data_IF_573614723362
#
_entry.id   IF_573614723362
#
_cell.length_a   1.000
_cell.length_b   1.000
_cell.length_c   1.000
_cell.angle_alpha   90.00
_cell.angle_beta   90.00
_cell.angle_gamma   90.00
#
_symmetry.space_group_name_H-M   'P 1'
#
loop_
_entity.id
_entity.type
_entity.pdbx_description
1 polymer ?
#
# COMPACT_ATOMS: atom_id res chain seq x y z
N UNK A 1 -16.32 -11.42 -5.71
CA UNK A 1 -16.63 -10.25 -4.41
C UNK A 1 -15.30 -9.37 -4.28
N UNK A 2 -15.80 -8.26 -4.50
CA UNK A 2 -14.21 -7.81 -4.39
C UNK A 2 -13.24 -8.38 -3.44
N UNK A 3 -11.99 -8.27 -3.77
CA UNK A 3 -11.08 -9.08 -2.86
C UNK A 3 -10.88 -7.51 -1.50
N UNK A 4 -11.21 -7.82 -0.30
CA UNK A 4 -10.93 -7.16 0.64
C UNK A 4 -8.78 -6.90 0.86
N UNK A 5 -8.40 -5.74 1.18
CA UNK A 5 -7.18 -5.82 1.01
C UNK A 5 -6.91 -6.06 2.75
N UNK A 6 -5.72 -7.22 2.15
CA UNK A 6 -5.18 -7.79 4.05
C UNK A 6 -3.81 -7.37 3.97
N UNK A 7 -2.83 -7.72 5.48
CA UNK A 7 -1.97 -7.36 5.09
C UNK A 7 -0.84 -8.09 4.25
N UNK A 8 -1.53 -8.96 3.37
CA UNK A 8 -0.71 -10.02 2.36
C UNK A 8 -0.77 -9.33 1.69
N UNK A 9 -1.80 -8.47 1.23
CA UNK A 9 -1.88 -7.98 -0.05
C UNK A 9 -0.58 -7.05 -0.28
N UNK A 10 -0.82 -7.09 -2.02
CA UNK A 10 0.38 -6.06 -2.38
C UNK A 10 0.38 -4.85 -2.45
N UNK A 11 1.67 -4.16 -2.41
CA UNK A 11 1.15 -2.58 -2.92
C UNK A 11 0.85 -2.58 -4.08
N UNK A 12 1.32 -3.00 -4.90
CA UNK A 12 1.07 -3.07 -6.54
C UNK A 12 -0.15 -2.96 -6.73
N UNK A 13 -1.08 -4.43 -5.85
CA UNK A 13 -2.73 -4.75 -5.90
C UNK A 13 -3.45 -3.52 -5.73
N UNK A 14 -2.72 -2.27 -4.60
CA UNK A 14 -4.05 -1.34 -4.50
C UNK A 14 -3.91 -0.42 -5.38
N UNK A 15 -2.34 -0.11 -6.38
CA UNK A 15 -2.02 0.85 -7.00
C UNK A 15 -2.94 0.49 -8.11
N UNK A 16 -3.18 -1.03 -8.62
CA UNK A 16 -3.96 -1.60 -10.21
C UNK A 16 -5.28 -1.35 -9.60
N UNK A 17 -5.73 -1.24 -8.41
CA UNK A 17 -7.39 -1.25 -8.30
C UNK A 17 -7.80 0.16 -7.34
N UNK A 18 -6.83 1.02 -7.14
CA UNK A 18 -7.55 2.19 -6.32
C UNK A 18 -6.42 3.78 -7.20
N UNK A 19 -5.99 3.12 -8.09
CA UNK A 19 -5.13 4.27 -9.10
C UNK A 19 -4.36 5.53 -7.88
N UNK A 20 -4.89 6.82 -8.52
CA UNK A 20 -4.40 7.49 -7.84
C UNK A 20 -4.86 7.86 -6.47
N UNK A 21 -5.89 7.29 -5.92
CA UNK A 21 -6.63 7.28 -4.53
C UNK A 21 -5.56 6.08 -3.74
N UNK A 22 -5.21 5.29 -4.44
CA UNK A 22 -4.27 4.10 -3.65
C UNK A 22 -3.19 4.71 -3.02
N UNK A 23 -2.56 5.86 -4.20
CA UNK A 23 -1.75 6.29 -4.01
C UNK A 23 -1.07 7.33 -2.89
N UNK A 24 -2.02 8.30 -2.97
CA UNK A 24 -2.66 9.52 -1.69
C UNK A 24 -2.65 8.73 -0.37
N UNK A 25 -3.58 7.47 -0.42
CA UNK A 25 -3.60 6.93 0.94
C UNK A 25 -1.89 6.08 1.33
N UNK A 26 -1.04 5.86 0.29
CA UNK A 26 -0.45 4.91 0.98
C UNK A 26 0.73 6.02 1.07
N UNK A 27 0.72 7.09 0.82
CA UNK A 27 1.65 8.46 0.71
C UNK A 27 1.63 9.11 2.39
N UNK A 28 -0.41 9.42 2.58
CA UNK A 28 -1.06 9.50 4.06
C UNK A 28 -0.74 8.65 5.05
N UNK A 29 -0.32 6.95 4.52
CA UNK A 29 -0.02 6.25 5.85
C UNK A 29 1.20 6.40 5.93
N UNK A 30 2.57 6.82 5.00
CA UNK A 30 3.97 6.64 5.25
C UNK A 30 4.38 6.01 4.32
N UNK A 31 3.88 5.42 3.36
CA UNK A 31 4.54 4.63 2.33
C UNK A 31 4.72 5.58 0.98
N UNK A 32 5.85 5.83 0.92
CA UNK A 32 6.50 6.78 -0.48
C UNK A 32 6.58 5.67 -1.78
N UNK A 33 5.37 5.76 -2.93
CA UNK A 33 5.62 4.89 -3.72
C UNK A 33 6.73 5.13 -4.80
N UNK A 34 7.31 6.13 -4.76
CA UNK A 34 8.70 7.13 -5.57
C UNK A 34 7.86 6.50 -7.14
N UNK A 35 9.65 7.11 -7.57
CA UNK A 35 9.71 6.90 -9.31
C UNK A 35 10.57 6.51 -9.74
N UNK A 36 11.39 5.67 -9.21
CA UNK A 36 12.56 5.21 -9.70
C UNK A 36 12.47 3.49 -9.21
N UNK A 37 13.45 2.75 -9.99
CA UNK A 37 13.87 2.26 -10.16
C UNK A 37 13.52 1.07 -8.96
N UNK A 38 13.68 1.29 -7.86
CA UNK A 38 14.09 0.35 -6.58
C UNK A 38 12.63 0.98 -5.84
N UNK A 39 12.04 1.64 -6.50
CA UNK A 39 10.65 1.93 -5.73
C UNK A 39 9.83 0.94 -6.60
N UNK A 40 9.93 0.39 -7.76
CA UNK A 40 8.87 -0.48 -8.70
C UNK A 40 8.81 -1.47 -7.94
N UNK A 41 10.12 -1.56 -7.55
CA UNK A 41 10.74 -3.60 -6.98
C UNK A 41 9.57 -3.51 -5.95
N UNK A 42 9.61 -2.65 -4.84
CA UNK A 42 8.83 -2.53 -3.29
C UNK A 42 7.31 -2.71 -3.73
N UNK A 43 7.11 -2.25 -4.96
CA UNK A 43 5.65 -2.33 -4.91
C UNK A 43 5.22 -3.60 -5.01
N UNK A 44 5.89 -4.93 -5.38
CA UNK A 44 6.10 -6.19 -5.26
C UNK A 44 6.12 -6.70 -3.86
N UNK A 45 6.10 -6.45 -2.26
CA UNK A 45 6.39 -6.69 -1.54
C UNK A 45 4.31 -5.92 -0.79
N UNK A 46 4.46 -7.04 0.57
CA UNK A 46 3.41 -7.22 0.70
C UNK A 46 3.30 -5.68 1.98
N UNK A 47 1.77 -5.08 2.56
CA UNK A 47 2.14 -4.07 3.15
C UNK A 47 2.77 -4.77 4.92
N UNK A 48 2.55 -5.67 5.40
CA UNK A 48 3.15 -6.20 6.54
C UNK A 48 4.32 -5.63 6.73
N UNK A 49 4.95 -6.50 5.28
CA UNK A 49 6.83 -6.65 4.83
C UNK A 49 6.72 -4.87 4.51
N UNK A 50 6.21 -3.47 4.36
CA UNK A 50 6.10 -2.37 4.04
C UNK A 50 6.45 -2.08 5.55
N UNK A 51 5.17 -2.37 6.37
CA UNK A 51 5.64 -1.96 7.91
C UNK A 51 6.45 -2.54 8.45
N UNK A 52 7.33 -3.51 8.52
CA UNK A 52 8.14 -4.01 9.32
C UNK A 52 9.44 -3.37 8.80
N UNK A 53 9.89 -3.00 7.58
CA UNK A 53 10.48 -2.50 6.90
C UNK A 53 10.48 -0.86 7.55
N UNK A 54 9.93 -0.43 8.16
CA UNK A 54 9.90 1.09 8.56
C UNK A 54 9.65 2.27 7.72
N UNK A 55 9.17 1.52 6.42
CA UNK A 55 8.56 2.02 4.82
C UNK A 55 7.01 2.85 4.91
N UNK A 56 6.07 1.67 5.94
CA UNK A 56 4.87 2.28 6.56
C UNK A 56 4.19 2.49 7.94
N UNK A 57 4.24 3.75 8.01
CA UNK A 57 3.91 4.16 9.52
C UNK A 57 2.36 3.72 10.10
N UNK A 58 1.46 3.37 8.97
CA UNK A 58 0.16 2.85 9.81
C UNK A 58 -0.26 2.06 8.72
N UNK A 59 0.01 0.52 9.35
CA UNK A 59 -0.64 -0.59 7.98
C UNK A 59 -2.25 -0.12 8.87
N UNK A 60 -2.66 -0.74 10.08
CA UNK A 60 -3.96 -0.55 10.62
C UNK A 60 -5.06 0.75 9.94
N UNK A 61 -4.47 1.68 10.10
CA UNK A 61 -5.20 3.24 9.26
C UNK A 61 -5.31 2.85 7.83
N UNK A 62 -4.00 2.15 7.60
CA UNK A 62 -4.44 2.36 5.44
C UNK A 62 -5.56 1.32 5.19
N UNK A 63 -5.51 0.10 6.25
CA UNK A 63 -5.99 -0.99 5.51
C UNK A 63 -7.81 -0.39 6.13
N UNK A 64 -7.98 0.28 6.64
CA UNK A 64 -8.96 0.59 7.58
C UNK A 64 -10.02 1.48 6.03
N UNK A 65 -8.64 2.21 5.78
CA UNK A 65 -9.19 3.28 4.67
C UNK A 65 -9.23 2.77 3.44
N UNK A 66 -8.86 1.88 3.36
CA UNK A 66 -8.73 1.00 1.83
C UNK A 66 -10.12 0.17 1.87
N UNK A 67 -10.67 -0.46 3.09
CA UNK A 67 -11.54 -1.07 2.79
C UNK A 67 -12.98 -0.44 3.04
N UNK A 68 -12.99 0.88 3.34
CA UNK A 68 -13.96 1.81 3.73
C UNK A 68 -14.31 1.99 2.36
N UNK A 69 -14.06 2.34 1.53
CA UNK A 69 -14.16 2.43 0.11
C UNK A 69 -15.50 1.96 -0.45
#
# INVERSE_FOLDING_TARGET
MPETFTPESKVREILEREGDRGRDLLMKHGYDVGEGFVDVLSQYQTLENAALTERMRDLEGLLRELNAG
#
